data_IF_195142500226
#
_entry.id   IF_195142500226
#
_cell.length_a   1.000
_cell.length_b   1.000
_cell.length_c   1.000
_cell.angle_alpha   90.00
_cell.angle_beta   90.00
_cell.angle_gamma   90.00
#
_symmetry.space_group_name_H-M   'P 1'
#
loop_
_entity.id
_entity.type
_entity.pdbx_description
1 polymer ?
#
# COMPACT_ATOMS: atom_id res chain seq x y z
N UNK A 1 -17.78 0.94 -5.90
CA UNK A 1 -15.96 1.13 -5.78
C UNK A 1 -15.42 -0.29 -5.99
N UNK A 2 -14.55 -1.07 -6.94
CA UNK A 2 -13.96 -2.14 -6.83
C UNK A 2 -13.47 -2.89 -5.54
N UNK A 3 -12.91 -1.91 -4.68
CA UNK A 3 -11.91 -2.90 -3.91
C UNK A 3 -13.17 -2.89 -2.69
N UNK A 4 -14.04 -2.45 -2.56
CA UNK A 4 -15.28 -2.02 -1.72
C UNK A 4 -16.32 -3.28 -2.08
N UNK A 5 -16.50 -3.72 -3.23
CA UNK A 5 -17.18 -5.08 -3.71
C UNK A 5 -16.66 -6.24 -3.35
N UNK A 6 -15.06 -6.15 -3.72
CA UNK A 6 -14.42 -7.15 -3.78
C UNK A 6 -13.84 -7.85 -1.92
N UNK A 7 -14.36 -6.86 -1.16
CA UNK A 7 -13.91 -6.95 0.49
C UNK A 7 -15.60 -7.91 0.65
N UNK A 8 -15.98 -8.20 0.20
CA UNK A 8 -17.20 -9.03 0.41
C UNK A 8 -16.77 -10.99 0.00
N UNK A 9 -15.83 -11.11 -0.67
CA UNK A 9 -15.21 -12.12 -1.29
C UNK A 9 -13.91 -12.64 -0.14
N UNK A 10 -12.79 -11.28 -0.38
CA UNK A 10 -11.72 -11.51 -0.02
C UNK A 10 -10.97 -10.07 0.62
N UNK A 11 -10.65 -10.66 2.16
CA UNK A 11 -10.28 -9.57 3.18
C UNK A 11 -9.51 -8.78 2.92
N UNK A 12 -8.96 -7.68 3.67
CA UNK A 12 -8.27 -6.34 3.23
C UNK A 12 -7.16 -7.50 3.39
N UNK A 13 -6.01 -7.85 2.20
CA UNK A 13 -4.97 -8.89 2.04
C UNK A 13 -3.71 -8.01 0.99
N UNK A 14 -2.25 -8.46 1.30
CA UNK A 14 -1.81 -8.08 0.35
C UNK A 14 -2.14 -8.72 -0.89
N UNK A 15 -3.18 -10.10 -1.46
CA UNK A 15 -3.64 -10.19 -2.68
C UNK A 15 -4.76 -9.38 -3.23
N UNK A 16 -5.82 -8.46 -2.06
CA UNK A 16 -6.91 -7.35 -2.48
C UNK A 16 -5.68 -6.25 -3.07
N UNK A 17 -4.73 -6.00 -2.28
CA UNK A 17 -4.00 -4.73 -2.49
C UNK A 17 -3.17 -4.86 -4.24
N UNK A 18 -2.66 -5.94 -4.34
CA UNK A 18 -2.33 -6.37 -5.90
C UNK A 18 -2.86 -6.15 -6.69
N UNK A 19 -4.12 -6.81 -6.65
CA UNK A 19 -5.78 -6.48 -7.45
C UNK A 19 -6.30 -5.33 -7.27
N UNK A 20 -6.00 -4.31 -6.48
CA UNK A 20 -6.42 -2.88 -6.35
C UNK A 20 -5.14 -2.06 -7.59
N UNK A 21 -4.03 -2.44 -6.74
CA UNK A 21 -3.01 -1.89 -7.65
C UNK A 21 -2.74 -2.12 -9.26
N UNK A 22 -3.22 -3.55 -9.66
CA UNK A 22 -3.31 -3.38 -11.25
C UNK A 22 -4.23 -3.05 -11.84
N UNK A 23 -5.33 -2.34 -11.08
CA UNK A 23 -6.26 -1.36 -11.77
C UNK A 23 -6.52 -0.41 -11.61
N UNK A 24 -5.01 0.32 -11.11
CA UNK A 24 -5.10 2.38 -10.62
C UNK A 24 -4.26 2.44 -11.64
N UNK A 25 -4.62 3.56 -12.39
CA UNK A 25 -4.11 4.14 -13.68
C UNK A 25 -2.82 4.81 -13.24
N UNK A 26 -2.05 3.95 -13.63
CA UNK A 26 -0.37 4.17 -13.32
C UNK A 26 -0.17 5.19 -14.25
N UNK A 27 1.35 6.10 -14.10
CA UNK A 27 1.28 7.63 -14.59
C UNK A 27 2.14 7.36 -15.72
N UNK A 28 1.95 8.03 -16.84
CA UNK A 28 3.06 8.43 -18.02
C UNK A 28 3.05 6.47 -18.68
N UNK A 29 4.56 6.37 -19.19
CA UNK A 29 4.49 5.79 -20.01
C UNK A 29 5.32 4.00 -18.84
N UNK A 30 4.47 3.88 -18.05
CA UNK A 30 4.09 3.07 -16.78
C UNK A 30 3.54 1.94 -17.32
N UNK A 31 2.83 1.59 -17.98
CA UNK A 31 1.67 0.58 -18.93
C UNK A 31 2.87 -1.19 -18.57
N UNK A 32 4.26 -0.42 -18.41
CA UNK A 32 5.26 -1.71 -18.23
C UNK A 32 5.79 -2.19 -17.40
N UNK A 33 5.40 -1.66 -15.46
CA UNK A 33 5.91 -1.52 -15.17
C UNK A 33 5.50 -2.59 -14.27
N UNK A 34 4.84 -4.12 -14.75
CA UNK A 34 4.25 -4.93 -14.09
C UNK A 34 3.20 -4.72 -12.78
N UNK A 35 2.05 -4.11 -13.69
CA UNK A 35 0.95 -3.91 -12.65
C UNK A 35 0.51 -5.08 -11.70
N UNK A 36 0.40 -4.74 -10.46
CA UNK A 36 -0.08 -5.94 -9.51
C UNK A 36 0.83 -6.91 -9.51
N UNK A 37 2.10 -6.51 -9.44
CA UNK A 37 3.18 -7.59 -9.63
C UNK A 37 4.25 -6.66 -7.97
N UNK A 38 4.45 -7.26 -7.38
CA UNK A 38 5.55 -6.88 -5.95
C UNK A 38 6.88 -6.89 -7.18
N UNK A 39 7.75 -5.83 -7.01
CA UNK A 39 9.06 -5.49 -7.48
C UNK A 39 9.92 -6.91 -7.22
N UNK A 40 10.87 -7.00 -8.08
CA UNK A 40 11.82 -8.15 -8.39
C UNK A 40 13.42 -7.67 -7.96
N UNK A 41 13.08 -5.89 -8.54
CA UNK A 41 14.55 -5.17 -8.34
C UNK A 41 14.71 -4.18 -7.31
N UNK A 42 15.73 -3.46 -6.66
CA UNK A 42 16.09 -2.38 -6.13
C UNK A 42 15.69 -1.46 -6.71
N UNK A 43 14.48 -0.62 -5.93
CA UNK A 43 14.14 0.67 -6.79
C UNK A 43 14.53 1.70 -5.22
N UNK A 44 14.74 3.04 -5.52
CA UNK A 44 14.95 4.41 -4.57
C UNK A 44 14.28 5.32 -4.79
N UNK A 45 13.91 5.76 -3.75
CA UNK A 45 12.97 7.18 -3.86
C UNK A 45 14.19 8.68 -3.80
N UNK A 46 14.34 9.11 -5.12
CA UNK A 46 15.61 10.57 -4.88
C UNK A 46 16.53 10.33 -5.42
N UNK A 47 17.14 10.98 -6.10
CA UNK A 47 18.54 10.74 -6.68
C UNK A 47 18.57 9.74 -8.07
N UNK A 48 19.66 9.00 -8.57
CA UNK A 48 20.01 8.66 -9.72
C UNK A 48 20.41 7.16 -9.79
N UNK A 49 21.13 7.08 -8.16
CA UNK A 49 21.07 5.48 -7.95
C UNK A 49 21.07 5.24 -6.74
N UNK A 50 21.07 3.77 -6.01
CA UNK A 50 21.30 3.74 -4.47
C UNK A 50 21.56 4.83 -3.56
N UNK A 51 23.10 5.16 -3.88
CA UNK A 51 24.00 6.04 -3.12
C UNK A 51 24.04 7.20 -3.18
N UNK A 52 22.78 7.95 -4.04
CA UNK A 52 22.64 9.23 -3.83
C UNK A 52 20.80 9.28 -3.54
N UNK A 53 20.09 8.26 -3.01
CA UNK A 53 19.30 8.37 -2.66
C UNK A 53 18.76 9.02 -2.09
N UNK A 54 17.25 9.67 -1.43
CA UNK A 54 17.22 10.37 -0.84
C UNK A 54 16.79 8.94 0.61
N UNK A 55 16.24 8.30 0.03
CA UNK A 55 15.84 6.83 0.84
C UNK A 55 15.77 5.58 -0.23
N UNK A 56 16.13 4.93 0.64
CA UNK A 56 16.14 3.10 -0.26
C UNK A 56 15.51 2.22 0.78
N UNK A 57 14.46 1.86 -0.32
CA UNK A 57 13.51 0.85 0.79
C UNK A 57 14.23 -0.40 0.66
N UNK A 58 13.70 -1.71 1.34
CA UNK A 58 14.03 -3.16 2.27
C UNK A 58 14.59 -3.55 0.59
N UNK A 59 15.84 -4.18 0.60
CA UNK A 59 15.95 -5.51 -0.32
C UNK A 59 15.09 -5.99 -1.47
N UNK A 60 14.77 -6.42 -1.98
CA UNK A 60 13.37 -7.75 -2.60
C UNK A 60 13.67 -8.56 -1.94
N UNK A 61 14.90 -9.28 -1.28
CA UNK A 61 15.30 -10.87 -0.49
C UNK A 61 14.17 -10.14 0.86
N UNK A 62 14.26 -9.46 1.77
CA UNK A 62 13.50 -8.89 2.77
C UNK A 62 11.89 -8.61 2.53
N UNK A 63 11.69 -7.64 1.79
CA UNK A 63 10.94 -7.30 1.12
C UNK A 63 9.67 -8.51 1.73
N UNK A 64 9.29 -9.29 1.04
CA UNK A 64 8.17 -10.23 1.32
C UNK A 64 7.97 -10.40 2.92
N UNK A 65 9.42 -10.43 3.70
CA UNK A 65 9.17 -10.37 5.37
C UNK A 65 8.62 -9.35 6.07
N UNK A 66 9.32 -8.41 5.71
CA UNK A 66 8.17 -6.51 5.39
C UNK A 66 6.38 -6.98 5.68
N UNK A 67 6.28 -7.55 4.43
CA UNK A 67 5.10 -7.28 3.41
C UNK A 67 4.09 -8.00 4.37
N UNK A 68 4.43 -9.45 4.91
CA UNK A 68 3.92 -9.94 5.68
C UNK A 68 3.78 -10.16 7.54
N UNK A 69 4.58 -9.13 7.57
CA UNK A 69 4.58 -8.32 9.28
C UNK A 69 3.70 -7.16 9.20
N UNK A 70 3.49 -6.38 7.50
CA UNK A 70 2.35 -5.57 7.66
C UNK A 70 0.96 -5.76 7.61
N UNK A 71 0.45 -7.17 6.77
CA UNK A 71 -0.19 -7.65 6.91
C UNK A 71 -0.93 -8.58 8.42
N UNK A 72 0.01 -8.82 8.91
CA UNK A 72 -0.07 -9.45 10.31
C UNK A 72 -0.46 -8.12 11.05
N UNK A 73 0.46 -6.91 11.03
CA UNK A 73 -0.32 -5.51 11.82
C UNK A 73 -1.47 -5.44 11.48
N UNK A 74 -2.11 -5.44 10.03
CA UNK A 74 -3.43 -5.00 9.81
C UNK A 74 -4.85 -5.95 10.31
N UNK A 75 -4.29 -6.88 10.42
CA UNK A 75 -5.36 -8.36 11.26
C UNK A 75 -5.15 -8.14 12.46
N UNK A 76 -4.09 -7.34 13.41
CA UNK A 76 -4.35 -7.80 14.61
C UNK A 76 -5.35 -7.23 15.65
N UNK A 77 -6.03 -8.58 16.09
CA UNK A 77 -7.16 -7.93 16.91
C UNK A 77 -6.35 -7.54 18.58
N UNK A 78 -7.02 -7.02 19.22
CA UNK A 78 -6.75 -6.45 20.40
C UNK A 78 -5.50 -5.58 20.38
N UNK A 79 -5.54 -5.00 19.47
CA UNK A 79 -4.74 -3.26 19.44
C UNK A 79 -5.20 -2.64 20.13
N UNK A 80 -4.84 -1.84 20.87
CA UNK A 80 -5.01 -0.75 21.90
C UNK A 80 -5.37 0.50 20.77
N UNK A 81 -4.72 0.22 19.95
CA UNK A 81 -4.55 1.55 18.48
C UNK A 81 -5.85 1.77 18.05
N UNK A 82 -6.46 3.37 18.30
CA UNK A 82 -7.43 3.95 17.23
C UNK A 82 -7.19 3.27 16.28
N UNK A 83 -8.38 3.24 14.97
CA UNK A 83 -8.67 2.81 13.48
C UNK A 83 -8.07 3.66 12.95
N UNK A 84 -7.97 5.01 13.21
CA UNK A 84 -7.33 6.14 12.11
C UNK A 84 -5.54 6.07 12.46
N UNK A 85 -5.18 5.86 13.67
CA UNK A 85 -3.27 5.59 13.99
C UNK A 85 -3.29 4.24 13.33
N UNK A 86 -3.86 3.38 13.13
CA UNK A 86 -3.24 2.40 12.90
C UNK A 86 -3.37 2.06 11.41
N UNK A 87 -4.25 2.73 10.58
CA UNK A 87 -4.20 3.20 9.30
C UNK A 87 -3.04 4.03 8.57
N UNK A 88 -3.13 5.36 9.78
CA UNK A 88 -1.95 5.89 9.32
C UNK A 88 -0.44 5.33 9.45
N UNK A 89 -0.38 4.04 10.11
CA UNK A 89 0.84 3.22 10.62
C UNK A 89 1.27 2.31 9.47
N UNK A 90 -0.17 2.19 8.85
CA UNK A 90 0.05 0.78 7.84
C UNK A 90 0.09 1.61 6.52
N UNK A 91 -0.12 2.46 6.19
CA UNK A 91 -0.07 3.59 5.18
C UNK A 91 2.11 3.73 5.37
N UNK A 92 2.17 4.86 5.93
CA UNK A 92 3.91 4.42 6.69
C UNK A 92 4.40 3.93 6.36
N UNK A 93 4.36 2.30 6.73
CA UNK A 93 4.67 1.45 6.70
C UNK A 93 5.06 1.11 5.32
N UNK A 94 3.87 0.62 4.96
CA UNK A 94 3.54 0.11 3.15
C UNK A 94 4.59 1.42 2.45
N UNK A 95 4.50 2.88 2.44
CA UNK A 95 5.41 3.47 1.61
C UNK A 95 6.83 3.13 1.44
N UNK A 96 7.34 3.41 3.52
CA UNK A 96 8.78 2.50 3.71
C UNK A 96 9.18 1.56 2.94
N UNK A 97 7.94 -0.13 2.72
CA UNK A 97 8.66 -0.78 1.93
C UNK A 97 8.34 -1.14 0.94
N UNK A 98 7.71 -0.16 0.07
CA UNK A 98 7.82 0.78 -1.79
C UNK A 98 7.74 -0.80 -2.83
N UNK A 99 6.59 -1.45 -2.24
CA UNK A 99 6.57 -2.82 -2.85
C UNK A 99 6.58 -2.94 -4.68
N UNK A 100 5.91 -1.98 -5.12
CA UNK A 100 5.49 -1.33 -6.41
C UNK A 100 6.84 -1.12 -7.10
N UNK A 101 7.04 -1.09 -8.22
CA UNK A 101 7.95 -0.01 -9.37
C UNK A 101 7.43 1.48 -9.93
N UNK A 102 6.18 1.73 -9.65
CA UNK A 102 5.04 2.62 -9.79
C UNK A 102 4.05 2.79 -8.77
N UNK A 103 2.68 3.43 -8.77
CA UNK A 103 2.00 3.30 -7.62
C UNK A 103 1.49 3.00 -6.43
N UNK A 104 2.97 3.03 -5.44
CA UNK A 104 3.01 2.79 -4.34
C UNK A 104 2.26 4.46 -3.41
N UNK A 105 2.91 5.49 -3.96
CA UNK A 105 1.61 6.19 -2.58
C UNK A 105 -0.02 6.11 -3.32
N UNK A 106 -0.40 6.02 -4.76
CA UNK A 106 -1.80 5.97 -4.73
C UNK A 106 -2.06 4.70 -3.86
N UNK A 107 -1.30 3.55 -3.93
CA UNK A 107 -1.93 2.32 -3.47
C UNK A 107 -2.11 2.58 -1.78
N UNK A 108 -1.12 3.18 -1.14
CA UNK A 108 -0.99 3.50 -0.01
C UNK A 108 -2.23 4.35 0.75
N UNK A 109 -2.06 5.50 -0.31
CA UNK A 109 -3.47 6.28 0.49
C UNK A 109 -4.89 5.18 -0.14
N UNK A 110 -4.99 4.27 -1.19
CA UNK A 110 -5.85 3.65 -1.43
C UNK A 110 -6.25 2.74 0.32
N UNK A 111 -5.41 2.37 0.28
CA UNK A 111 -4.83 0.81 1.86
C UNK A 111 -5.63 2.09 2.89
N UNK A 112 -5.28 3.15 2.90
CA UNK A 112 -5.79 3.80 4.31
C UNK A 112 -7.56 3.96 4.15
N UNK A 113 -8.17 4.37 3.31
CA UNK A 113 -9.31 4.75 3.02
C UNK A 113 -9.87 3.04 2.81
N UNK A 114 -9.65 1.69 2.41
CA UNK A 114 -10.15 0.58 2.38
C UNK A 114 -10.42 0.26 4.11
N UNK A 115 -8.88 0.44 4.85
CA UNK A 115 -8.72 -0.09 6.02
C UNK A 115 -10.09 0.71 6.66
N UNK A 116 -10.22 2.00 6.92
CA UNK A 116 -11.28 2.91 7.65
C UNK A 116 -12.66 2.20 7.47
N UNK A 117 -13.10 1.89 6.11
CA UNK A 117 -13.80 1.38 5.62
C UNK A 117 -14.32 -0.07 6.38
N UNK A 118 -13.69 -0.79 6.19
CA UNK A 118 -13.52 -2.21 6.92
C UNK A 118 -13.95 -2.18 8.63
N UNK A 119 -13.03 -1.02 9.00
CA UNK A 119 -13.37 -1.07 10.50
C UNK A 119 -14.33 -0.02 10.39
N UNK A 120 -15.04 0.34 9.78
CA UNK A 120 -16.48 0.76 10.18
C UNK A 120 -16.07 2.11 10.76
N UNK A 121 -14.96 3.39 10.74
CA UNK A 121 -14.63 4.56 10.66
C UNK A 121 -15.11 5.33 9.62
N UNK A 122 -15.13 4.63 8.33
CA UNK A 122 -16.17 5.31 7.24
C UNK A 122 -16.94 4.50 6.69
N UNK A 123 -18.38 5.05 6.25
CA UNK A 123 -19.71 4.30 5.36
C UNK A 123 -18.67 4.11 3.89
N UNK A 124 -17.92 4.91 3.70
CA UNK A 124 -18.13 4.99 2.23
C UNK A 124 -16.76 6.03 1.89
N UNK A 125 -15.94 5.45 0.89
CA UNK A 125 -14.53 5.99 0.58
C UNK A 125 -14.59 7.21 -0.11
N UNK A 126 -15.19 8.08 0.80
CA UNK A 126 -14.89 9.74 0.51
C UNK A 126 -14.05 10.74 0.92
N UNK A 127 -12.84 9.97 1.64
CA UNK A 127 -11.87 10.72 2.11
C UNK A 127 -10.78 11.25 1.15
N UNK A 128 -10.83 12.62 0.55
CA UNK A 128 -9.58 12.57 -0.45
C UNK A 128 -8.25 12.90 0.26
N UNK A 129 -7.83 11.62 0.60
CA UNK A 129 -6.44 12.18 1.23
C UNK A 129 -5.34 12.72 0.66
N UNK A 130 -5.80 12.68 -0.94
CA UNK A 130 -4.48 13.11 -1.91
C UNK A 130 -4.05 14.62 -1.49
N UNK A 131 -5.56 15.28 -0.85
CA UNK A 131 -5.18 16.66 -0.86
C UNK A 131 -3.93 17.32 0.27
N UNK A 132 -3.75 16.08 1.01
CA UNK A 132 -2.59 16.34 2.53
C UNK A 132 -1.60 15.43 2.62
N UNK A 133 -1.37 14.42 1.35
CA UNK A 133 -0.27 13.38 1.19
C UNK A 133 -0.01 13.16 0.12
#
# INVERSE_FOLDING_TARGET
MYGLVRLGDLPLSLRLIREMHERLPLSGRGGTKNPGEFRRSQNWIGGSRPGNALFVPPPPTEMDACLDALERFMHEDGSRLPALIKAGLLHVQFETIHPFLDGNGRTGRLLVTLYLCVNGVLREPLLYLSLYC
#
